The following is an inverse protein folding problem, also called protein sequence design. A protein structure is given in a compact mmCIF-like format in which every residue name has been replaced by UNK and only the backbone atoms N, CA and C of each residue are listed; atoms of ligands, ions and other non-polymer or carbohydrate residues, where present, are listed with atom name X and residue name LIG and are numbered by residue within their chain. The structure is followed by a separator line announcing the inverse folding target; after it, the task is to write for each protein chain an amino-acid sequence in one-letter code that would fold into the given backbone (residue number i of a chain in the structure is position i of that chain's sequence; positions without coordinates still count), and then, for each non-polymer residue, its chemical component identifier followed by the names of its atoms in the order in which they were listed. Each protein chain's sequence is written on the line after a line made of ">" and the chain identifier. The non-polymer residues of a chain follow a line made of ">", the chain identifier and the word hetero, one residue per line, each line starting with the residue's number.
data_IF_405719061112
#
_entry.id   IF_405719061112
#
_cell.length_a   1.000
_cell.length_b   1.000
_cell.length_c   1.000
_cell.angle_alpha   90.00
_cell.angle_beta   90.00
_cell.angle_gamma   90.00
#
_symmetry.space_group_name_H-M   'P 1'
#
loop_
_entity.id
_entity.type
_entity.pdbx_description
1 polymer ?
#
# COMPACT_ATOMS: atom_id res chain seq x y z
N UNK A 1 20.73 21.79 -2.22
CA UNK A 1 21.16 20.61 -3.22
C UNK A 1 21.88 19.50 -2.30
N UNK A 2 21.76 18.61 -2.29
CA UNK A 2 22.19 17.43 -1.24
C UNK A 2 23.05 16.95 -1.93
N UNK A 3 24.61 17.51 -1.03
CA UNK A 3 25.63 16.98 -0.86
C UNK A 3 26.24 15.42 -0.62
N UNK A 4 26.21 14.47 -1.60
CA UNK A 4 26.16 13.31 -1.41
C UNK A 4 27.79 13.73 -1.21
N UNK A 5 28.54 13.27 0.35
CA UNK A 5 29.94 13.20 0.35
C UNK A 5 29.90 11.65 0.28
N UNK A 6 30.69 11.10 -0.52
CA UNK A 6 30.64 9.87 -0.33
C UNK A 6 32.53 9.56 -0.18
N UNK A 7 32.79 10.03 1.05
CA UNK A 7 33.35 9.30 1.83
C UNK A 7 34.13 8.02 1.87
N UNK A 8 35.02 7.45 2.02
CA UNK A 8 35.46 6.19 1.80
C UNK A 8 34.90 5.57 3.38
N UNK A 9 33.75 5.75 3.78
CA UNK A 9 33.68 5.67 5.26
C UNK A 9 33.20 4.56 5.67
N UNK A 10 33.10 3.59 4.65
CA UNK A 10 33.16 1.90 5.29
C UNK A 10 34.42 1.75 5.58
N UNK A 11 35.67 2.36 4.69
CA UNK A 11 36.83 1.73 4.83
C UNK A 11 37.55 2.18 6.66
N UNK A 12 36.90 3.83 6.67
CA UNK A 12 37.29 4.27 8.09
C UNK A 12 36.46 3.59 9.29
N UNK A 13 35.01 2.99 9.07
CA UNK A 13 34.39 2.19 9.55
C UNK A 13 35.22 0.92 10.42
N UNK A 14 35.47 0.88 11.37
CA UNK A 14 35.99 -0.01 12.66
C UNK A 14 35.09 -1.37 12.46
N UNK A 15 33.79 -0.74 12.10
CA UNK A 15 32.93 -2.41 11.90
C UNK A 15 32.63 -2.83 11.11
N UNK A 16 33.37 -2.47 9.83
CA UNK A 16 32.64 -2.58 8.78
C UNK A 16 32.31 -4.26 8.21
N UNK A 17 31.19 -4.87 8.06
CA UNK A 17 31.63 -6.57 7.65
C UNK A 17 31.33 -6.72 6.20
N UNK A 18 31.65 -5.74 5.27
CA UNK A 18 32.17 -5.67 3.97
C UNK A 18 33.59 -6.36 3.75
N UNK A 19 33.61 -7.96 3.12
CA UNK A 19 34.68 -8.75 3.05
C UNK A 19 35.91 -7.96 2.18
N UNK A 20 35.22 -6.62 1.09
CA UNK A 20 36.30 -6.22 0.39
C UNK A 20 37.02 -4.72 1.24
N UNK A 21 35.97 -4.28 1.80
CA UNK A 21 36.36 -3.05 2.62
C UNK A 21 37.52 -3.53 4.32
N UNK A 22 37.11 -4.97 4.60
CA UNK A 22 38.31 -5.64 5.59
C UNK A 22 39.50 -5.66 4.96
N UNK A 23 39.70 -6.57 3.59
CA UNK A 23 40.78 -6.77 2.69
C UNK A 23 41.83 -5.41 2.47
N UNK A 24 40.67 -4.22 2.15
CA UNK A 24 41.53 -3.11 1.78
C UNK A 24 42.17 -2.19 2.83
N UNK A 25 41.29 -2.27 4.28
CA UNK A 25 41.89 -2.16 5.23
C UNK A 25 43.31 -2.80 5.75
N UNK A 26 43.36 -4.02 5.91
CA UNK A 26 44.30 -4.70 5.87
C UNK A 26 45.94 -4.55 5.16
N UNK A 27 45.21 -3.87 3.62
CA UNK A 27 46.62 -3.94 2.94
C UNK A 27 46.74 -2.75 3.28
N UNK A 28 45.83 -1.71 3.76
CA UNK A 28 46.41 -0.42 4.26
C UNK A 28 47.06 -0.08 5.20
N UNK A 29 46.45 -1.08 6.27
CA UNK A 29 47.67 -0.92 7.83
C UNK A 29 48.94 -1.44 7.21
N UNK A 30 49.00 -2.32 6.57
CA UNK A 30 50.27 -3.08 6.31
C UNK A 30 51.58 -2.28 5.34
N UNK A 31 50.95 -0.95 4.99
CA UNK A 31 51.58 -0.35 3.88
C UNK A 31 51.77 0.70 4.52
N UNK A 32 53.11 1.70 4.84
CA UNK A 32 53.77 2.13 5.64
C UNK A 32 53.95 3.71 4.98
N UNK A 33 53.95 3.36 3.59
CA UNK A 33 54.21 4.91 2.77
C UNK A 33 53.01 5.54 1.64
N UNK A 34 51.61 4.76 2.16
CA UNK A 34 50.56 5.19 0.99
C UNK A 34 50.06 6.33 1.93
N UNK A 35 49.95 7.27 1.40
CA UNK A 35 49.17 8.87 1.32
C UNK A 35 47.60 8.75 0.53
N UNK A 36 46.68 8.90 1.29
CA UNK A 36 45.13 8.98 0.66
C UNK A 36 45.01 10.57 0.56
N UNK A 37 43.95 10.91 -0.72
CA UNK A 37 43.99 11.96 -0.74
C UNK A 37 43.01 11.99 -1.86
N UNK A 38 41.55 13.12 -1.71
CA UNK A 38 40.08 13.11 -2.45
C UNK A 38 40.04 14.26 -3.45
N UNK A 39 40.20 14.19 -4.82
CA UNK A 39 40.09 14.49 -5.55
C UNK A 39 38.49 15.23 -6.29
N UNK A 40 38.09 16.21 -6.40
CA UNK A 40 36.89 16.08 -7.23
C UNK A 40 37.04 15.29 -8.63
N UNK A 41 35.75 15.11 -8.95
CA UNK A 41 36.18 14.48 -10.24
C UNK A 41 34.66 15.09 -10.98
N UNK A 42 35.51 15.39 -12.83
CA UNK A 42 34.55 15.65 -13.68
C UNK A 42 35.05 17.34 -13.91
N UNK A 43 36.62 17.39 -13.26
CA UNK A 43 36.76 19.06 -13.22
C UNK A 43 38.18 18.90 -14.19
N UNK A 44 38.99 18.18 -14.85
CA UNK A 44 39.88 18.67 -16.05
C UNK A 44 41.31 17.70 -15.39
N UNK A 45 41.22 17.32 -14.46
CA UNK A 45 42.52 16.65 -13.89
C UNK A 45 42.59 15.45 -14.91
N UNK A 46 44.05 15.40 -15.34
CA UNK A 46 44.03 14.19 -16.43
C UNK A 46 44.62 12.85 -15.96
N UNK A 47 44.86 12.71 -14.64
CA UNK A 47 45.11 11.37 -14.24
C UNK A 47 43.75 10.63 -13.65
N UNK A 48 42.88 11.41 -12.95
CA UNK A 48 41.34 11.53 -12.83
C UNK A 48 40.42 10.67 -13.65
N UNK A 49 40.49 11.86 -15.17
CA UNK A 49 39.79 11.47 -15.88
C UNK A 49 40.43 10.07 -16.58
N UNK A 50 41.55 9.80 -17.03
CA UNK A 50 41.95 8.71 -17.61
C UNK A 50 41.49 7.30 -16.46
N UNK A 51 41.39 7.90 -15.33
CA UNK A 51 41.24 6.48 -14.85
C UNK A 51 39.82 6.05 -14.41
N UNK A 52 39.44 7.22 -14.81
CA UNK A 52 37.62 7.06 -14.91
C UNK A 52 37.14 6.67 -16.50
N UNK A 53 38.41 6.97 -17.38
CA UNK A 53 37.91 6.91 -18.73
C UNK A 53 38.23 4.69 -18.68
N UNK A 54 39.30 4.35 -18.08
CA UNK A 54 39.40 3.40 -17.72
C UNK A 54 38.75 2.69 -17.19
N UNK A 55 37.61 2.53 -16.22
CA UNK A 55 36.65 2.04 -15.25
C UNK A 55 35.92 1.74 -15.73
N UNK A 56 35.24 2.76 -16.72
CA UNK A 56 34.12 2.62 -18.15
C UNK A 56 34.70 1.85 -18.97
N UNK A 57 35.59 1.87 -19.51
CA UNK A 57 35.59 1.08 -20.86
C UNK A 57 36.45 -0.57 -20.23
N UNK A 58 36.39 -0.71 -18.95
CA UNK A 58 36.36 -1.73 -18.19
C UNK A 58 34.94 -2.60 -17.79
N UNK A 59 33.73 -1.12 -17.80
CA UNK A 59 32.67 -1.77 -17.45
C UNK A 59 31.80 -2.27 -18.76
N UNK A 60 32.26 -2.11 -19.87
CA UNK A 60 31.93 -2.58 -21.71
C UNK A 60 32.64 -3.65 -22.06
N UNK A 61 33.89 -3.83 -21.94
CA UNK A 61 34.96 -4.53 -22.55
C UNK A 61 35.55 -5.87 -21.10
N UNK A 62 35.15 -5.19 -20.40
CA UNK A 62 35.56 -6.12 -18.51
C UNK A 62 34.85 -7.81 -18.58
N UNK A 63 35.39 -8.48 -17.59
CA UNK A 63 35.00 -10.16 -17.62
C UNK A 63 34.01 -9.50 -16.45
N UNK A 64 32.99 -9.87 -17.08
CA UNK A 64 31.46 -9.48 -16.10
C UNK A 64 31.76 -10.30 -14.67
N UNK A 65 32.03 -9.69 -13.90
CA UNK A 65 31.98 -10.86 -12.79
C UNK A 65 30.76 -10.35 -12.25
N UNK A 66 29.90 -11.51 -12.06
CA UNK A 66 28.62 -11.52 -11.28
C UNK A 66 28.86 -10.85 -9.51
N UNK A 67 28.34 -9.66 -9.46
CA UNK A 67 28.24 -9.26 -8.21
C UNK A 67 26.37 -9.36 -8.07
N UNK A 68 26.12 -10.33 -7.14
CA UNK A 68 24.78 -10.75 -7.00
C UNK A 68 24.26 -9.23 -6.61
N UNK A 69 23.02 -8.93 -7.56
CA UNK A 69 22.15 -7.77 -7.46
C UNK A 69 22.03 -7.14 -5.82
N UNK A 70 22.20 -6.31 -5.22
CA UNK A 70 22.14 -5.59 -4.70
C UNK A 70 20.54 -5.99 -3.49
N UNK A 71 20.63 -6.58 -2.67
CA UNK A 71 19.18 -7.44 -2.44
C UNK A 71 17.62 -5.98 -2.38
N UNK A 72 18.50 -4.94 -2.16
CA UNK A 72 17.27 -3.82 -2.26
C UNK A 72 16.66 -3.52 -3.73
N UNK A 73 17.88 -3.36 -4.66
CA UNK A 73 17.43 -3.36 -6.09
C UNK A 73 16.54 -4.41 -6.34
N UNK A 74 16.84 -5.70 -6.56
CA UNK A 74 15.50 -6.77 -6.17
C UNK A 74 14.47 -6.72 -5.31
N UNK A 75 14.50 -5.89 -4.64
CA UNK A 75 12.85 -5.99 -3.69
C UNK A 75 12.17 -4.51 -4.21
N UNK A 76 12.87 -3.39 -4.75
CA UNK A 76 12.60 -2.31 -6.00
C UNK A 76 12.01 -3.19 -6.79
N UNK A 77 12.87 -3.37 -7.79
CA UNK A 77 11.67 -4.34 -8.95
C UNK A 77 10.60 -5.14 -8.82
N UNK A 78 10.83 -6.17 -7.65
CA UNK A 78 9.57 -6.82 -7.22
C UNK A 78 8.21 -6.17 -6.42
N UNK A 79 8.62 -4.89 -5.86
CA UNK A 79 8.31 -4.07 -5.04
C UNK A 79 7.26 -3.41 -6.33
N UNK A 80 7.92 -2.82 -7.33
CA UNK A 80 7.18 -2.09 -8.82
C UNK A 80 6.08 -2.77 -9.62
N UNK A 81 6.73 -4.30 -9.97
CA UNK A 81 5.82 -5.45 -10.87
C UNK A 81 5.05 -5.72 -9.98
N UNK A 82 4.97 -6.06 -8.90
CA UNK A 82 3.89 -6.06 -7.91
C UNK A 82 2.59 -5.36 -7.74
N UNK A 83 2.95 -4.29 -7.34
CA UNK A 83 2.07 -3.09 -8.06
C UNK A 83 1.45 -2.56 -9.13
N UNK A 84 2.07 -2.83 -10.24
CA UNK A 84 1.71 -2.77 -11.65
C UNK A 84 0.77 -3.53 -11.50
N UNK A 85 0.84 -5.26 -11.44
CA UNK A 85 0.20 -6.27 -11.60
C UNK A 85 -1.23 -6.31 -10.83
N UNK A 86 -1.10 -6.03 -9.38
CA UNK A 86 -2.09 -5.77 -8.33
C UNK A 86 -3.39 -4.22 -9.07
N UNK A 87 -2.50 -3.32 -9.62
CA UNK A 87 -3.03 -2.42 -10.09
C UNK A 87 -3.89 -3.05 -11.09
N UNK A 88 -3.47 -3.89 -11.86
CA UNK A 88 -4.43 -4.26 -13.07
C UNK A 88 -5.46 -5.78 -12.78
N UNK A 89 -5.10 -5.92 -11.62
CA UNK A 89 -6.22 -7.29 -11.20
C UNK A 89 -7.44 -6.02 -10.57
N UNK A 90 -6.87 -5.21 -10.11
CA UNK A 90 -8.27 -3.78 -9.29
C UNK A 90 -8.98 -3.04 -10.47
N UNK A 91 -8.10 -2.86 -11.14
CA UNK A 91 -8.77 -2.24 -12.78
C UNK A 91 -9.92 -3.19 -13.06
N UNK A 92 -9.97 -4.61 -13.35
CA UNK A 92 -10.68 -5.77 -14.12
C UNK A 92 -11.34 -6.08 -12.93
N UNK A 93 -11.97 -6.29 -11.53
CA UNK A 93 -12.35 -6.78 -10.58
C UNK A 93 -13.93 -5.90 -11.17
N UNK A 94 -15.22 -6.80 -10.73
CA UNK A 94 -16.14 -7.04 -10.58
C UNK A 94 -16.23 -6.64 -9.49
N UNK A 95 -16.02 -7.70 -8.64
CA UNK A 95 -16.49 -7.64 -7.21
C UNK A 95 -15.69 -6.42 -6.66
N UNK A 96 -16.41 -6.04 -5.12
CA UNK A 96 -15.58 -4.80 -4.59
C UNK A 96 -15.37 -3.32 -5.27
N UNK A 97 -16.31 -3.18 -6.32
CA UNK A 97 -16.07 -1.89 -6.95
C UNK A 97 -16.06 -0.54 -5.85
N UNK A 98 -17.13 -1.06 -5.07
CA UNK A 98 -16.80 0.32 -4.08
C UNK A 98 -15.48 0.96 -3.30
N UNK A 99 -14.50 -0.33 -3.02
CA UNK A 99 -13.12 -0.20 -2.43
C UNK A 99 -12.12 0.87 -3.84
N UNK A 100 -12.70 -0.24 -4.80
CA UNK A 100 -12.16 0.83 -6.54
C UNK A 100 -12.60 2.13 -6.84
N UNK A 101 -13.88 2.43 -6.46
CA UNK A 101 -14.36 3.58 -6.19
C UNK A 101 -13.58 4.62 -5.71
N UNK A 102 -12.76 4.28 -4.79
CA UNK A 102 -12.88 5.33 -2.80
C UNK A 102 -11.50 4.81 -3.49
N UNK A 103 -10.96 3.87 -3.45
CA UNK A 103 -8.90 3.79 -4.25
C UNK A 103 -8.83 3.44 -5.19
N UNK A 104 -8.63 3.78 -5.99
CA UNK A 104 -8.48 3.41 -7.33
C UNK A 104 -7.34 3.08 -7.59
N UNK A 105 -6.41 3.65 -6.89
CA UNK A 105 -5.10 3.35 -6.88
C UNK A 105 -4.12 2.62 -5.78
N UNK A 106 -3.79 1.57 -6.17
CA UNK A 106 -3.08 0.79 -5.06
C UNK A 106 -1.86 1.72 -4.71
N UNK A 107 -1.41 1.03 -3.61
CA UNK A 107 -0.94 1.93 -2.73
C UNK A 107 0.24 0.98 -1.52
N UNK A 108 1.38 1.05 -1.12
CA UNK A 108 1.83 0.35 0.04
C UNK A 108 1.14 1.04 1.53
N UNK A 109 1.05 1.93 2.00
CA UNK A 109 0.89 2.57 2.34
C UNK A 109 -0.31 2.66 2.71
N UNK A 110 -0.90 2.35 3.95
CA UNK A 110 -2.01 2.50 4.59
C UNK A 110 -3.20 3.45 4.30
N UNK A 111 -4.41 3.23 4.28
CA UNK A 111 -5.29 4.67 4.27
C UNK A 111 -5.59 4.70 5.66
N UNK A 112 -5.57 6.16 6.73
CA UNK A 112 -5.75 6.55 7.71
C UNK A 112 -7.44 5.91 7.77
N UNK A 113 -7.71 5.09 7.44
CA UNK A 113 -9.16 4.53 7.84
C UNK A 113 -9.19 3.90 9.22
N UNK A 114 -10.43 4.67 9.80
CA UNK A 114 -11.06 3.47 11.12
C UNK A 114 -11.82 2.74 11.10
N UNK A 115 -11.88 1.13 11.77
CA UNK A 115 -12.39 0.58 11.79
C UNK A 115 -14.28 0.66 11.24
N UNK A 116 -14.79 1.37 11.66
CA UNK A 116 -16.06 1.35 11.01
C UNK A 116 -16.05 2.23 9.48
N UNK A 117 -14.97 2.71 9.05
CA UNK A 117 -14.94 3.47 7.73
C UNK A 117 -14.60 2.09 6.77
N UNK A 118 -13.44 1.39 7.42
CA UNK A 118 -12.76 0.10 6.28
C UNK A 118 -14.38 -1.00 5.87
N UNK A 119 -15.16 -1.25 7.45
CA UNK A 119 -16.43 -2.17 7.10
C UNK A 119 -17.61 -1.42 6.57
N UNK A 120 -17.29 -0.68 6.11
CA UNK A 120 -18.50 0.67 5.20
C UNK A 120 -18.77 0.18 4.05
N UNK A 121 -17.32 0.69 3.59
CA UNK A 121 -16.38 0.60 1.98
C UNK A 121 -16.67 -0.71 1.77
N UNK A 122 -16.23 -1.62 2.65
CA UNK A 122 -15.62 -2.92 1.98
C UNK A 122 -17.16 -4.05 2.23
N UNK A 123 -18.37 -3.27 2.62
CA UNK A 123 -19.38 -3.94 3.20
C UNK A 123 -18.88 -4.80 3.89
N UNK A 124 -17.93 -5.06 4.95
CA UNK A 124 -17.58 -6.17 5.79
C UNK A 124 -17.94 -6.32 7.24
N UNK A 125 -18.16 -7.31 8.05
CA UNK A 125 -18.41 -7.13 9.60
C UNK A 125 -19.94 -7.81 9.38
N UNK A 126 -20.86 -7.25 9.99
CA UNK A 126 -21.98 -7.36 10.36
C UNK A 126 -23.18 -7.05 9.49
N UNK A 127 -22.72 -6.89 8.18
CA UNK A 127 -23.74 -6.98 7.07
C UNK A 127 -23.93 -8.40 6.48
N UNK A 128 -25.08 -8.48 6.31
CA UNK A 128 -25.83 -9.52 6.07
C UNK A 128 -25.47 -10.20 4.95
N UNK A 129 -25.28 -9.48 3.82
CA UNK A 129 -24.38 -9.49 2.38
C UNK A 129 -22.87 -10.07 2.45
N UNK A 130 -22.07 -9.86 3.69
CA UNK A 130 -20.93 -10.70 3.98
C UNK A 130 -21.07 -11.62 4.63
N UNK A 131 -21.94 -11.33 5.62
CA UNK A 131 -22.09 -13.23 6.45
C UNK A 131 -22.73 -14.05 5.37
N UNK A 132 -23.27 -13.91 4.92
CA UNK A 132 -23.87 -14.83 3.91
C UNK A 132 -22.99 -15.20 2.87
N UNK A 133 -22.03 -14.41 2.51
CA UNK A 133 -20.76 -14.67 1.71
C UNK A 133 -20.35 -15.96 2.08
N UNK A 134 -20.18 -15.85 3.64
CA UNK A 134 -19.05 -16.40 4.57
C UNK A 134 -19.62 -17.62 4.98
N UNK A 135 -20.63 -17.95 4.76
CA UNK A 135 -21.67 -19.01 5.17
C UNK A 135 -22.28 -18.71 6.46
N UNK A 136 -22.05 -17.67 7.34
CA UNK A 136 -22.27 -17.43 8.52
C UNK A 136 -23.66 -17.17 8.71
N UNK A 137 -24.33 -16.48 7.54
CA UNK A 137 -25.99 -16.82 7.83
C UNK A 137 -26.26 -17.22 6.32
N UNK A 138 -27.47 -17.74 6.67
CA UNK A 138 -28.29 -18.46 5.02
C UNK A 138 -28.95 -16.97 4.34
N UNK A 139 -29.07 -15.50 5.15
CA UNK A 139 -30.21 -14.73 4.90
C UNK A 139 -29.20 -13.31 4.31
N UNK A 140 -29.11 -12.83 3.03
CA UNK A 140 -28.32 -11.38 3.09
C UNK A 140 -29.31 -10.46 2.80
N UNK A 141 -30.44 -10.78 3.62
CA UNK A 141 -31.50 -9.81 3.82
C UNK A 141 -31.50 -8.92 5.15
N UNK A 142 -31.37 -8.20 5.47
CA UNK A 142 -32.43 -6.79 6.25
C UNK A 142 -33.32 -7.49 7.04
N UNK A 143 -33.63 -7.02 8.66
CA UNK A 143 -34.98 -7.30 9.46
C UNK A 143 -35.93 -6.31 8.32
N UNK A 144 -35.87 -5.78 7.30
CA UNK A 144 -36.97 -4.76 6.83
C UNK A 144 -37.02 -5.72 5.34
N UNK A 145 -36.33 -6.77 5.45
CA UNK A 145 -36.69 -7.66 3.74
C UNK A 145 -36.51 -7.03 2.47
N UNK A 146 -35.19 -6.09 2.96
CA UNK A 146 -34.31 -5.73 1.47
C UNK A 146 -32.90 -6.43 1.96
N UNK A 147 -32.33 -6.09 0.61
CA UNK A 147 -30.73 -6.17 0.47
C UNK A 147 -30.00 -5.79 1.72
N UNK A 148 -29.18 -6.41 2.79
CA UNK A 148 -28.51 -5.83 3.72
C UNK A 148 -27.45 -5.67 3.48
N UNK A 149 -27.27 -4.53 2.62
CA UNK A 149 -25.71 -3.94 1.80
C UNK A 149 -25.08 -2.70 2.71
N UNK A 150 -24.26 -2.16 2.70
CA UNK A 150 -23.98 -1.04 3.57
C UNK A 150 -24.89 0.18 2.75
N UNK A 151 -24.62 0.39 1.13
CA UNK A 151 -25.42 1.34 0.57
C UNK A 151 -27.17 1.74 0.81
N UNK A 152 -27.80 0.34 1.00
CA UNK A 152 -29.07 -0.02 2.25
C UNK A 152 -29.65 0.69 3.24
N UNK A 153 -28.27 0.07 4.20
CA UNK A 153 -28.21 1.04 5.51
C UNK A 153 -27.76 2.54 5.43
N UNK A 154 -26.77 2.93 4.74
CA UNK A 154 -26.86 4.75 4.55
C UNK A 154 -27.88 4.77 3.44
N UNK A 155 -28.52 4.36 2.99
CA UNK A 155 -29.60 5.49 2.46
C UNK A 155 -31.45 5.00 2.14
N UNK A 156 -31.74 4.02 2.30
CA UNK A 156 -33.35 2.98 2.16
C UNK A 156 -33.61 2.48 3.60
N UNK A 157 -32.68 2.24 4.42
CA UNK A 157 -33.35 1.25 5.45
C UNK A 157 -34.10 1.55 6.41
N UNK A 158 -35.34 1.35 7.01
CA UNK A 158 -36.76 1.64 7.55
C UNK A 158 -36.01 2.17 9.03
N UNK A 159 -34.78 1.18 9.51
CA UNK A 159 -34.35 1.11 10.99
C UNK A 159 -33.27 2.16 11.15
N UNK A 160 -32.76 2.61 10.06
CA UNK A 160 -31.81 3.46 10.04
C UNK A 160 -31.73 5.25 9.33
N UNK A 161 -33.44 5.59 9.40
CA UNK A 161 -33.81 6.49 8.41
C UNK A 161 -32.91 7.85 9.47
N UNK A 162 -32.24 7.82 10.62
CA UNK A 162 -31.59 8.75 11.14
C UNK A 162 -30.31 9.15 10.42
N UNK A 163 -29.82 7.69 9.97
CA UNK A 163 -28.55 7.86 9.65
C UNK A 163 -28.30 8.25 8.20
N UNK A 164 -29.37 8.40 7.36
CA UNK A 164 -29.60 8.03 6.05
C UNK A 164 -28.66 9.57 5.37
N UNK A 165 -27.89 9.44 4.54
CA UNK A 165 -27.04 10.33 3.09
C UNK A 165 -28.08 10.11 1.91
N UNK A 166 -27.90 11.17 1.43
CA UNK A 166 -28.39 11.26 0.17
C UNK A 166 -28.60 9.78 -0.71
N UNK A 167 -29.54 9.42 -0.77
CA UNK A 167 -29.92 7.94 -1.96
C UNK A 167 -29.36 8.20 -3.50
N UNK A 168 -28.12 8.03 -4.25
CA UNK A 168 -27.61 7.85 -5.42
C UNK A 168 -29.08 7.23 -6.34
N UNK A 169 -28.81 7.83 -7.72
CA UNK A 169 -28.95 6.78 -8.31
C UNK A 169 -28.01 6.47 -9.38
N UNK A 170 -28.61 4.51 -9.94
CA UNK A 170 -27.70 3.91 -10.20
C UNK A 170 -26.65 4.17 -10.73
N UNK A 171 -26.69 5.01 -11.76
CA UNK A 171 -25.65 5.45 -12.39
C UNK A 171 -24.26 6.75 -12.00
N UNK A 172 -24.79 7.07 -10.48
CA UNK A 172 -24.42 8.13 -10.09
C UNK A 172 -23.41 7.15 -8.81
N UNK A 173 -23.61 5.98 -7.77
CA UNK A 173 -23.46 5.44 -7.41
C UNK A 173 -21.75 5.43 -7.23
N UNK A 174 -20.65 5.11 -8.33
CA UNK A 174 -19.58 5.82 -8.05
C UNK A 174 -18.88 6.93 -7.74
N UNK A 175 -19.74 8.06 -7.99
CA UNK A 175 -19.40 9.65 -7.51
C UNK A 175 -19.76 9.54 -6.22
N UNK A 176 -20.89 8.93 -5.93
CA UNK A 176 -21.49 9.10 -4.68
C UNK A 176 -20.76 8.77 -3.92
N UNK A 177 -20.33 7.23 -3.60
CA UNK A 177 -19.04 6.90 -2.54
C UNK A 177 -17.86 7.79 -2.56
N UNK A 178 -17.46 8.47 -3.67
CA UNK A 178 -16.54 9.29 -3.81
C UNK A 178 -16.30 10.31 -2.89
N UNK A 179 -18.29 10.99 -3.07
CA UNK A 179 -18.16 12.56 -2.54
C UNK A 179 -18.14 12.33 -1.07
N UNK A 180 -19.33 10.59 -0.62
CA UNK A 180 -19.24 10.49 0.75
C UNK A 180 -17.87 10.56 1.42
N UNK A 181 -17.17 9.46 1.21
CA UNK A 181 -15.72 9.20 1.46
C UNK A 181 -14.76 10.92 1.62
N UNK A 182 -15.09 12.09 0.78
CA UNK A 182 -14.20 13.23 1.04
C UNK A 182 -14.95 13.99 1.54
N UNK A 183 -15.95 13.60 2.66
CA UNK A 183 -16.69 14.53 3.68
C UNK A 183 -16.80 13.96 5.19
N UNK A 184 -15.69 14.63 5.82
CA UNK A 184 -15.97 14.24 6.98
C UNK A 184 -17.21 14.23 7.97
N UNK A 185 -18.04 14.80 7.51
CA UNK A 185 -19.98 14.55 8.37
C UNK A 185 -20.46 13.21 7.63
N UNK A 186 -20.20 13.07 6.26
CA UNK A 186 -20.42 12.02 6.01
C UNK A 186 -19.67 10.72 6.59
N UNK A 187 -18.45 10.66 7.30
CA UNK A 187 -17.44 10.21 7.95
C UNK A 187 -18.02 9.63 9.84
N UNK A 188 -18.36 11.27 9.58
CA UNK A 188 -19.03 11.21 11.79
C UNK A 188 -20.42 10.33 11.41
N UNK A 189 -21.31 10.65 10.44
CA UNK A 189 -22.40 9.91 10.39
C UNK A 189 -22.85 8.10 10.04
N UNK A 190 -21.71 7.83 9.52
CA UNK A 190 -21.46 6.64 8.83
C UNK A 190 -20.60 5.46 9.88
N UNK A 191 -20.12 6.31 11.04
CA UNK A 191 -19.64 5.99 12.18
C UNK A 191 -20.40 5.42 13.01
N UNK A 192 -21.66 6.42 13.40
CA UNK A 192 -22.57 6.44 14.21
C UNK A 192 -23.64 5.42 13.64
N UNK A 193 -23.53 5.63 12.30
CA UNK A 193 -24.50 4.13 11.79
C UNK A 193 -24.10 2.68 11.64
N UNK A 194 -22.41 2.50 11.89
CA UNK A 194 -21.88 1.34 12.01
C UNK A 194 -21.76 0.99 13.42
N UNK A 195 -21.86 1.77 14.45
CA UNK A 195 -22.24 1.45 15.84
C UNK A 195 -23.31 1.40 15.96
N UNK A 196 -24.50 1.93 15.03
CA UNK A 196 -25.96 1.54 15.66
C UNK A 196 -26.26 0.04 15.43
N UNK A 197 -25.61 -0.22 13.92
CA UNK A 197 -25.68 -1.77 13.48
C UNK A 197 -25.67 -2.72 14.42
N UNK A 198 -24.59 -2.52 14.56
CA UNK A 198 -23.35 -3.56 15.43
C UNK A 198 -24.37 -3.62 17.04
N UNK A 199 -25.09 -2.29 17.67
CA UNK A 199 -25.73 -2.50 19.12
C UNK A 199 -26.94 -2.74 18.80
N UNK A 200 -27.42 -3.23 17.15
CA UNK A 200 -29.14 -3.66 17.40
C UNK A 200 -29.11 -4.86 16.56
N UNK A 201 -28.14 -5.64 16.40
CA UNK A 201 -27.98 -6.69 15.84
C UNK A 201 -29.54 -7.46 15.48
N UNK A 202 -29.37 -7.42 16.71
CA UNK A 202 -30.96 -8.54 16.80
C UNK A 202 -32.55 -8.15 16.26
N UNK A 203 -32.39 -7.04 15.92
CA UNK A 203 -33.63 -6.15 15.00
C UNK A 203 -33.16 -5.89 13.54
N UNK A 204 -31.89 -5.91 13.58
CA UNK A 204 -31.35 -5.97 11.99
C UNK A 204 -31.34 -6.99 11.31
N UNK A 205 -31.34 -7.85 12.11
CA UNK A 205 -31.16 -9.93 11.87
C UNK A 205 -31.62 -10.56 12.65
N UNK A 206 -32.93 -10.60 11.93
CA UNK A 206 -34.31 -11.64 12.41
C UNK A 206 -33.62 -12.81 12.50
N UNK A 207 -33.52 -13.68 13.72
CA UNK A 207 -33.19 -15.22 12.84
C UNK A 207 -34.26 -15.61 12.03
N UNK A 208 -33.80 -16.25 10.82
CA UNK A 208 -34.52 -17.32 10.30
C UNK A 208 -35.32 -18.19 10.78
N UNK A 209 -36.50 -17.82 10.67
CA UNK A 209 -37.65 -19.14 11.47
C UNK A 209 -36.88 -20.58 11.36
N UNK A 210 -37.04 -21.20 12.01
CA UNK A 210 -37.20 -22.71 12.05
C UNK A 210 -37.92 -23.20 11.16
N UNK A 211 -37.90 -23.45 9.79
CA UNK A 211 -38.72 -24.04 8.72
C UNK A 211 -39.11 -25.04 9.06
N UNK A 212 -40.23 -25.40 9.58
CA UNK A 212 -40.82 -26.66 10.15
C UNK A 212 -42.09 -27.31 9.30
#
# INVERSE_FOLDING_TARGET
>A
MVRQRVEPHSIASIDTKSPIAQQTQEILLKSTNIKLGWIKAHVGYSGNEAADGLAKKATQEGIPTCNPALRNHIKSLLQKESIIRWQKELDNLETGRSVNNVLPKVKTTPTPWQRPEIMFVTGHGTFPTYLKRFNIRSSDSCGCGNLGNPLHYATSCLFTTSYHLTKPSADLEPLWWKRVMNNNNSWAKIRKLIHFIAENETLLFPKDGDDN
#
